data_IF_538029794655
#
_entry.id   IF_538029794655
#
_cell.length_a   1.000
_cell.length_b   1.000
_cell.length_c   1.000
_cell.angle_alpha   90.00
_cell.angle_beta   90.00
_cell.angle_gamma   90.00
#
_symmetry.space_group_name_H-M   'P 1'
#
loop_
_entity.id
_entity.type
_entity.pdbx_description
1 polymer ?
#
# COMPACT_ATOMS: atom_id res chain seq x y z
N UNK A 1 5.30 6.78 -7.26
CA UNK A 1 5.07 5.71 -7.30
C UNK A 1 3.97 4.44 -7.64
N UNK A 2 4.89 3.00 -7.59
CA UNK A 2 4.09 1.87 -8.09
C UNK A 2 3.94 1.33 -6.68
N UNK A 3 2.59 1.29 -6.00
CA UNK A 3 2.86 0.24 -4.88
C UNK A 3 2.44 -1.30 -5.72
N UNK A 4 3.26 -2.08 -5.28
CA UNK A 4 2.83 -3.82 -5.75
C UNK A 4 2.60 -4.28 -4.72
N UNK A 5 1.32 -5.12 -4.37
CA UNK A 5 -0.16 -5.70 -2.99
C UNK A 5 0.40 -6.53 -3.19
N UNK A 6 1.26 -7.15 -2.25
CA UNK A 6 1.50 -8.75 -2.08
C UNK A 6 0.75 -9.47 -1.25
N UNK A 7 -0.50 -8.86 -0.41
CA UNK A 7 -1.21 -9.42 0.17
C UNK A 7 -2.22 -9.15 0.37
N UNK A 8 -3.29 -9.49 0.75
CA UNK A 8 -4.77 -9.03 1.44
C UNK A 8 -5.62 -8.90 -0.05
N UNK A 9 -7.02 -8.45 -0.27
CA UNK A 9 -7.70 -8.59 -1.31
C UNK A 9 -7.39 -7.89 -2.51
N UNK A 10 -6.59 -6.86 -2.87
CA UNK A 10 -5.84 -6.65 -3.89
C UNK A 10 -4.30 -7.43 -4.48
N UNK A 11 -4.52 -8.37 -3.57
CA UNK A 11 -2.96 -8.80 -3.90
C UNK A 11 -2.92 -9.32 -5.82
N UNK A 12 -1.47 -8.52 -5.70
CA UNK A 12 -0.91 -9.20 -7.12
C UNK A 12 -1.26 -7.99 -8.00
N UNK A 13 -1.84 -6.75 -7.45
CA UNK A 13 -2.25 -5.04 -8.18
C UNK A 13 -0.99 -4.47 -7.95
N UNK A 14 -0.58 -3.70 -9.09
CA UNK A 14 0.18 -2.87 -9.14
C UNK A 14 -0.55 -1.14 -9.69
N UNK A 15 -0.36 -0.42 -8.13
CA UNK A 15 -1.54 0.96 -8.25
C UNK A 15 -0.46 2.04 -8.49
N UNK A 16 -0.65 2.81 -8.60
CA UNK A 16 0.42 4.56 -8.54
C UNK A 16 -0.28 4.85 -6.89
N UNK A 17 0.93 5.30 -6.21
CA UNK A 17 0.37 5.50 -4.75
C UNK A 17 1.27 7.01 -4.51
N UNK A 18 1.49 7.85 -3.91
CA UNK A 18 2.60 8.75 -2.97
C UNK A 18 3.47 8.02 -2.20
N UNK A 19 4.88 8.28 -2.77
CA UNK A 19 5.46 8.02 -1.57
C UNK A 19 5.38 8.50 0.06
N UNK A 20 5.21 7.62 0.55
CA UNK A 20 5.00 7.34 2.14
C UNK A 20 6.36 7.29 3.42
N UNK A 21 7.31 6.70 3.11
CA UNK A 21 8.55 6.53 3.48
C UNK A 21 8.61 7.86 4.27
N UNK A 22 9.51 7.45 5.64
CA UNK A 22 9.69 8.21 6.72
C UNK A 22 8.72 9.13 6.95
N UNK A 23 7.12 8.75 7.19
CA UNK A 23 6.69 9.29 7.69
C UNK A 23 5.89 7.65 8.56
N UNK A 24 6.22 7.00 9.36
CA UNK A 24 4.94 6.32 10.90
C UNK A 24 3.59 6.99 10.38
N UNK A 25 3.12 5.86 9.84
CA UNK A 25 2.60 4.23 10.01
C UNK A 25 3.40 3.51 8.82
N UNK A 26 3.57 5.11 7.45
CA UNK A 26 3.94 4.66 6.44
C UNK A 26 2.50 3.68 5.40
N UNK A 27 1.93 3.97 5.32
CA UNK A 27 0.67 3.39 5.39
C UNK A 27 0.09 4.05 3.80
N UNK A 28 -1.22 3.22 3.17
CA UNK A 28 -1.71 3.83 2.03
C UNK A 28 -2.97 3.00 2.61
N UNK A 29 -4.25 4.08 2.00
CA UNK A 29 -5.75 3.87 2.08
C UNK A 29 -6.26 3.50 0.51
N UNK A 30 -6.65 2.08 0.36
CA UNK A 30 -7.19 1.86 -1.13
C UNK A 30 -8.44 2.21 -0.81
N UNK A 31 -9.46 2.26 -1.57
CA UNK A 31 -10.77 2.12 -1.69
C UNK A 31 -11.36 1.01 -1.48
N UNK A 32 -12.58 0.06 -1.29
CA UNK A 32 -12.74 -1.47 -1.57
C UNK A 32 -13.89 -1.15 -2.07
N UNK A 33 -14.01 -0.29 -3.08
CA UNK A 33 -15.53 -0.26 -4.33
C UNK A 33 -17.18 -0.06 -3.04
N UNK A 34 -17.16 -0.33 -2.03
CA UNK A 34 -18.43 -0.36 -0.86
C UNK A 34 -18.43 0.99 -0.30
N UNK A 35 -17.45 1.92 -0.17
CA UNK A 35 -17.46 3.05 0.74
C UNK A 35 -16.42 3.13 2.18
N UNK A 36 -15.85 2.09 1.90
CA UNK A 36 -14.57 1.76 3.01
C UNK A 36 -13.29 1.92 2.27
N UNK A 37 -12.00 1.29 3.21
CA UNK A 37 -10.84 1.68 2.74
C UNK A 37 -10.44 -0.01 3.09
N UNK A 38 -9.21 -0.43 2.14
CA UNK A 38 -8.05 -1.46 2.46
C UNK A 38 -6.82 -0.85 3.14
N UNK A 39 -6.09 -0.52 4.47
CA UNK A 39 -5.12 0.02 4.64
C UNK A 39 -3.84 -1.45 4.50
N UNK A 40 -2.97 -0.48 4.05
CA UNK A 40 -1.89 -1.37 3.42
C UNK A 40 -0.69 -0.90 4.04
N UNK A 41 0.18 -0.93 4.41
CA UNK A 41 1.68 -0.38 4.87
C UNK A 41 2.94 -0.80 3.95
N UNK A 42 4.15 -0.26 3.92
CA UNK A 42 5.27 -0.76 3.16
C UNK A 42 5.47 -2.09 3.42
N UNK A 43 6.31 -2.47 3.03
CA UNK A 43 6.14 -4.11 3.52
C UNK A 43 8.24 -3.87 4.06
N UNK A 44 8.54 -3.32 3.13
CA UNK A 44 10.32 -2.97 3.60
C UNK A 44 9.92 -1.47 3.73
N UNK A 45 11.04 -0.94 4.69
CA UNK A 45 11.34 0.03 5.26
C UNK A 45 11.79 1.24 4.10
N UNK A 46 12.15 0.70 3.41
CA UNK A 46 12.73 1.74 2.22
C UNK A 46 11.55 1.89 0.92
N UNK A 47 11.58 3.25 0.04
CA UNK A 47 10.86 3.35 -0.97
C UNK A 47 11.59 3.62 -1.91
N UNK A 48 12.61 2.85 -2.44
CA UNK A 48 13.58 2.70 -3.19
C UNK A 48 13.39 2.66 -4.49
N UNK A 49 13.77 3.70 -5.53
CA UNK A 49 13.41 2.84 -7.36
C UNK A 49 11.87 3.36 -7.52
N UNK A 50 11.17 3.29 -8.36
CA UNK A 50 10.26 3.38 -9.23
C UNK A 50 8.50 2.63 -8.37
N UNK A 51 9.44 1.36 -7.78
CA UNK A 51 8.25 0.47 -7.16
C UNK A 51 8.56 0.25 -5.46
N UNK A 52 7.47 0.07 -4.87
CA UNK A 52 7.77 -0.60 -3.58
C UNK A 52 6.81 -1.79 -3.41
N UNK A 53 6.99 -2.45 -2.27
CA UNK A 53 6.17 -3.83 -1.60
C UNK A 53 5.08 -2.99 -0.44
N UNK A 54 3.90 -3.93 -0.71
CA UNK A 54 2.82 -3.23 0.33
C UNK A 54 2.66 -4.80 0.59
N UNK A 55 1.85 -4.42 1.87
CA UNK A 55 1.29 -6.03 2.67
C UNK A 55 0.13 -5.30 3.54
N UNK A 56 -1.18 -5.82 3.44
CA UNK A 56 -2.16 -5.55 3.88
C UNK A 56 -2.03 -6.00 5.34
N UNK A 57 -2.96 -4.62 6.35
CA UNK A 57 -2.87 -4.34 7.78
C UNK A 57 -4.48 -4.83 7.85
N UNK A 58 -5.52 -3.63 7.31
CA UNK A 58 -7.11 -3.96 7.63
C UNK A 58 -7.90 -3.59 7.40
N UNK A 59 -9.41 -3.71 7.12
CA UNK A 59 -9.89 -2.42 6.58
C UNK A 59 -10.51 -1.97 7.46
N UNK A 60 -10.83 -0.43 6.99
CA UNK A 60 -10.39 0.89 7.94
C UNK A 60 -12.15 1.40 7.50
#
# INVERSE_FOLDING_TARGET
MRALLEDGPRRGESIEVEPVEGRPPSTIDLPDGQGDSWRYCLSEWTQEGMTACYTFLYAV
#
